data_IF_721556728023
#
_entry.id   IF_721556728023
#
_cell.length_a   1.000
_cell.length_b   1.000
_cell.length_c   1.000
_cell.angle_alpha   90.00
_cell.angle_beta   90.00
_cell.angle_gamma   90.00
#
_symmetry.space_group_name_H-M   'P 1'
#
loop_
_entity.id
_entity.type
_entity.pdbx_description
1 polymer ?
#
# COMPACT_ATOMS: atom_id res chain seq x y z
N UNK A 1 4.25 -40.07 17.28
CA UNK A 1 4.20 -38.73 16.86
C UNK A 1 3.26 -37.50 15.97
N UNK A 2 2.90 -36.99 16.81
CA UNK A 2 1.37 -36.25 16.09
C UNK A 2 1.71 -35.51 15.41
N UNK A 3 0.89 -35.52 14.17
CA UNK A 3 1.07 -34.55 12.91
C UNK A 3 0.80 -32.92 13.01
N UNK A 4 0.52 -32.76 14.28
CA UNK A 4 -0.28 -31.19 14.25
C UNK A 4 0.74 -30.84 15.16
N UNK A 5 2.29 -31.39 15.68
CA UNK A 5 2.96 -30.57 16.43
C UNK A 5 4.17 -30.43 15.29
N UNK A 6 3.91 -30.34 13.92
CA UNK A 6 4.43 -30.19 12.84
C UNK A 6 4.18 -28.77 12.09
N UNK A 7 3.00 -28.92 11.96
CA UNK A 7 2.77 -28.11 11.42
C UNK A 7 1.99 -26.80 12.48
N UNK A 8 1.91 -27.14 13.65
CA UNK A 8 1.97 -25.77 14.61
C UNK A 8 3.58 -25.42 14.63
N UNK A 9 5.00 -26.24 14.32
CA UNK A 9 6.22 -25.57 14.35
C UNK A 9 6.02 -25.02 13.23
N UNK A 10 5.53 -24.97 12.02
CA UNK A 10 5.87 -24.31 10.93
C UNK A 10 5.07 -23.26 11.06
N UNK A 11 4.55 -22.45 12.07
CA UNK A 11 3.55 -21.41 12.25
C UNK A 11 4.44 -20.57 13.25
N UNK A 12 6.01 -20.31 13.31
CA UNK A 12 6.69 -19.97 13.99
C UNK A 12 7.74 -18.88 13.75
N UNK A 13 8.37 -19.33 12.16
CA UNK A 13 8.71 -18.10 11.51
C UNK A 13 8.02 -17.05 10.50
N UNK A 14 7.71 -16.06 10.54
CA UNK A 14 6.40 -15.12 9.55
C UNK A 14 7.79 -15.36 8.09
N UNK A 15 7.78 -15.98 7.34
CA UNK A 15 7.98 -15.44 6.16
C UNK A 15 7.94 -14.36 5.71
N UNK A 16 8.70 -13.43 5.23
CA UNK A 16 8.66 -11.97 5.04
C UNK A 16 8.48 -11.97 3.07
N UNK A 17 7.31 -11.88 3.12
CA UNK A 17 7.16 -11.90 1.28
C UNK A 17 8.70 -10.58 0.79
N UNK A 18 8.80 -11.21 -0.38
CA UNK A 18 9.61 -9.98 -1.02
C UNK A 18 9.32 -8.52 -1.38
N UNK A 19 9.72 -7.59 -1.54
CA UNK A 19 9.46 -5.98 -0.97
C UNK A 19 8.76 -5.70 -2.28
N UNK A 20 8.68 -6.19 -3.19
CA UNK A 20 7.82 -5.63 -4.45
C UNK A 20 6.31 -6.68 -4.65
N UNK A 21 6.19 -7.86 -3.96
CA UNK A 21 4.94 -8.44 -3.61
C UNK A 21 4.18 -7.90 -2.76
N UNK A 22 5.04 -7.56 -1.40
CA UNK A 22 4.39 -6.64 0.04
C UNK A 22 3.93 -4.84 -0.76
N UNK A 23 4.38 -4.06 -1.53
CA UNK A 23 3.97 -3.10 -2.14
C UNK A 23 2.70 -2.87 -3.55
N UNK A 24 2.71 -4.27 -4.05
CA UNK A 24 1.72 -4.76 -4.75
C UNK A 24 0.73 -5.07 -4.03
N UNK A 25 0.40 -6.10 -2.71
CA UNK A 25 -0.71 -5.94 -1.47
C UNK A 25 -1.03 -4.65 -1.12
N UNK A 26 -0.32 -4.12 -1.01
CA UNK A 26 -0.73 -2.21 -0.56
C UNK A 26 -1.62 -1.46 -1.43
N UNK A 27 -1.28 -2.03 -2.75
CA UNK A 27 -1.97 -1.22 -3.94
C UNK A 27 -3.27 -2.08 -4.15
N UNK A 28 -3.41 -3.08 -3.65
CA UNK A 28 -4.60 -4.53 -3.62
C UNK A 28 -5.88 -3.94 -3.02
N UNK A 29 -4.99 -3.61 -1.60
CA UNK A 29 -5.88 -3.08 -0.34
C UNK A 29 -6.49 -2.08 -0.80
N UNK A 30 -6.63 -1.23 -1.65
CA UNK A 30 -7.62 -0.05 -1.90
C UNK A 30 -8.56 -0.68 -2.85
N UNK A 31 -10.10 -0.46 -2.10
CA UNK A 31 -10.99 -1.22 -2.75
C UNK A 31 -11.21 -0.81 -4.35
N UNK A 32 -11.59 -1.81 -5.34
CA UNK A 32 -11.89 -1.06 -6.48
C UNK A 32 -12.83 -0.67 -6.92
N UNK A 33 -12.62 0.71 -6.51
CA UNK A 33 -13.45 1.77 -6.20
C UNK A 33 -14.92 1.38 -7.53
N UNK A 34 -15.52 0.71 -7.64
CA UNK A 34 -16.98 0.68 -8.50
C UNK A 34 -17.60 2.49 -7.88
N UNK A 35 -17.92 3.65 -8.44
CA UNK A 35 -18.38 4.46 -8.38
C UNK A 35 -19.92 4.53 -8.53
N UNK A 36 -20.61 4.75 -7.09
CA UNK A 36 -21.82 4.71 -7.45
C UNK A 36 -22.78 5.77 -8.25
N UNK A 37 -23.59 5.89 -8.96
CA UNK A 37 -23.59 6.73 -9.96
C UNK A 37 -24.75 7.87 -9.35
N UNK A 38 -25.08 7.14 -8.44
CA UNK A 38 -26.35 7.86 -7.60
C UNK A 38 -25.54 9.19 -6.65
N UNK A 39 -24.40 8.93 -6.43
CA UNK A 39 -23.82 9.83 -5.25
C UNK A 39 -22.99 11.04 -6.30
N UNK A 40 -23.38 12.30 -6.24
CA UNK A 40 -22.61 13.23 -6.74
C UNK A 40 -20.83 13.62 -7.21
N UNK A 41 -20.41 13.92 -8.58
CA UNK A 41 -19.10 13.57 -8.28
C UNK A 41 -18.58 14.79 -7.75
N UNK A 42 -19.07 15.88 -6.98
CA UNK A 42 -18.85 17.20 -6.12
C UNK A 42 -18.63 16.03 -4.70
N UNK A 43 -19.08 14.94 -4.47
CA UNK A 43 -18.86 14.16 -2.60
C UNK A 43 -17.32 13.23 -3.19
N UNK A 44 -16.69 12.90 -4.23
CA UNK A 44 -16.21 12.34 -4.80
C UNK A 44 -14.58 13.12 -4.24
N UNK A 45 -14.71 14.29 -5.03
CA UNK A 45 -13.90 15.45 -4.57
C UNK A 45 -13.58 16.02 -3.34
N UNK A 46 -14.23 15.82 -2.51
CA UNK A 46 -14.47 16.05 -0.80
C UNK A 46 -13.58 14.70 -0.38
N UNK A 47 -13.93 13.49 -0.41
CA UNK A 47 -13.52 12.56 0.30
C UNK A 47 -11.87 12.85 -0.51
N UNK A 48 -11.65 12.82 -1.64
CA UNK A 48 -9.94 13.07 -2.28
C UNK A 48 -9.35 14.01 -1.51
N UNK A 49 -9.72 15.18 -1.02
CA UNK A 49 -9.17 16.38 0.14
C UNK A 49 -9.17 15.91 1.20
N UNK A 50 -9.83 14.69 1.71
CA UNK A 50 -9.77 13.75 3.04
C UNK A 50 -8.81 12.94 2.83
N UNK A 51 -8.27 12.33 1.92
CA UNK A 51 -7.59 11.17 1.53
C UNK A 51 -6.03 12.13 1.53
N UNK A 52 -6.49 13.13 0.53
CA UNK A 52 -4.62 13.77 0.99
C UNK A 52 -4.36 14.09 2.07
N UNK A 53 -5.62 14.57 2.96
CA UNK A 53 -5.27 14.87 4.73
C UNK A 53 -4.48 14.00 5.52
N UNK A 54 -5.24 12.63 5.23
CA UNK A 54 -4.63 11.59 6.03
C UNK A 54 -3.74 11.29 5.67
N UNK A 55 -3.30 11.08 4.24
CA UNK A 55 -1.90 10.67 3.49
C UNK A 55 -0.90 11.34 4.09
N UNK A 56 -1.30 13.04 4.47
CA UNK A 56 -0.07 14.23 5.00
C UNK A 56 0.54 13.60 6.38
N UNK A 57 -1.00 12.89 6.86
CA UNK A 57 -1.04 12.82 9.01
C UNK A 57 0.10 11.34 8.83
N UNK A 58 -0.75 10.47 8.17
CA UNK A 58 0.35 9.21 8.08
C UNK A 58 1.98 9.14 7.98
N UNK A 59 1.98 10.14 7.06
CA UNK A 59 3.46 10.40 6.47
C UNK A 59 4.08 11.14 7.67
N UNK A 60 3.64 12.13 8.27
CA UNK A 60 4.12 12.80 9.56
C UNK A 60 4.56 11.80 10.62
N UNK A 61 3.28 10.69 10.88
CA UNK A 61 3.65 9.84 11.78
C UNK A 61 4.15 8.66 11.25
N UNK A 62 4.94 8.90 10.29
CA UNK A 62 6.33 8.12 9.58
C UNK A 62 5.58 6.37 9.78
N UNK A 63 3.91 6.17 9.44
CA UNK A 63 3.28 5.25 8.71
C UNK A 63 3.31 5.48 7.36
N UNK A 64 4.55 5.22 6.69
CA UNK A 64 4.40 4.96 5.11
C UNK A 64 3.60 4.43 4.52
N UNK A 65 3.28 3.04 4.96
CA UNK A 65 2.36 2.08 4.55
C UNK A 65 0.58 2.69 4.09
N UNK A 66 0.35 3.27 5.55
CA UNK A 66 -1.08 3.74 4.80
C UNK A 66 -1.21 5.24 4.05
N UNK A 67 0.19 6.01 4.56
CA UNK A 67 0.48 6.94 3.67
C UNK A 67 0.47 7.05 2.27
N UNK A 68 0.86 6.04 1.77
CA UNK A 68 1.12 5.31 0.37
C UNK A 68 -0.43 4.65 0.15
N UNK A 69 -1.37 4.04 0.96
CA UNK A 69 -2.44 3.77 0.72
C UNK A 69 -3.34 4.59 0.33
N UNK A 70 -3.66 5.97 1.18
CA UNK A 70 -4.61 7.02 0.73
C UNK A 70 -4.06 7.49 -0.16
N UNK A 71 -2.87 8.10 -0.84
CA UNK A 71 -2.51 8.96 -1.73
C UNK A 71 -2.78 8.21 -3.09
N UNK A 72 -2.21 6.73 -2.76
CA UNK A 72 -2.55 5.57 -3.96
C UNK A 72 -4.01 5.49 -4.70
N UNK A 73 -5.12 5.69 -3.28
CA UNK A 73 -6.04 5.79 -3.60
C UNK A 73 -6.59 7.02 -4.23
N UNK A 74 -6.30 7.92 -4.18
CA UNK A 74 -6.32 9.53 -5.09
C UNK A 74 -5.94 9.57 -6.26
N UNK A 75 -4.99 8.84 -5.96
CA UNK A 75 -4.61 8.90 -7.52
C UNK A 75 -5.61 8.40 -8.60
N UNK A 76 -5.54 6.90 -7.64
CA UNK A 76 -6.37 5.71 -8.85
C UNK A 76 -7.57 6.70 -9.20
N UNK A 77 -8.05 6.88 -8.66
CA UNK A 77 -10.18 7.38 -8.44
C UNK A 77 -9.61 8.57 -9.64
N UNK A 78 -8.33 9.72 -9.45
CA UNK A 78 -9.18 11.07 -10.16
C UNK A 78 -8.16 10.69 -11.25
N UNK A 79 -7.22 9.78 -11.57
CA UNK A 79 -6.19 9.81 -12.88
C UNK A 79 -7.33 8.79 -13.89
N UNK A 80 -8.23 7.61 -13.49
CA UNK A 80 -8.66 6.58 -13.80
C UNK A 80 -10.07 6.43 -13.83
N UNK A 81 -10.62 6.62 -12.81
CA UNK A 81 -12.13 6.62 -12.34
C UNK A 81 -13.11 7.32 -12.65
N UNK A 82 -12.70 8.62 -11.99
CA UNK A 82 -13.82 9.20 -11.72
C UNK A 82 -14.10 10.22 -13.05
N UNK A 83 -13.39 9.99 -14.39
CA UNK A 83 -14.05 10.79 -15.54
C UNK A 83 -14.95 9.65 -16.22
N UNK A 84 -15.64 8.44 -15.66
CA UNK A 84 -16.32 7.57 -16.26
C UNK A 84 -17.41 7.66 -15.57
N UNK A 85 -17.92 8.61 -14.57
CA UNK A 85 -18.81 9.01 -13.87
C UNK A 85 -19.89 9.86 -14.60
N UNK A 86 -21.23 9.15 -14.58
CA UNK A 86 -21.88 10.23 -15.47
C UNK A 86 -22.02 11.27 -15.42
N UNK A 87 -21.74 12.12 -13.78
CA UNK A 87 -22.21 13.29 -13.40
C UNK A 87 -20.89 14.15 -13.84
N UNK A 88 -19.75 13.15 -14.50
CA UNK A 88 -18.34 14.09 -14.24
C UNK A 88 -18.46 15.52 -15.35
N UNK A 89 -19.16 15.33 -16.37
CA UNK A 89 -19.32 16.86 -17.22
C UNK A 89 -19.59 17.61 -15.76
N UNK A 90 -20.50 17.50 -15.25
CA UNK A 90 -20.86 18.89 -14.46
C UNK A 90 -20.22 19.17 -13.39
N UNK A 91 -18.91 18.51 -13.38
CA UNK A 91 -17.93 19.16 -12.07
C UNK A 91 -17.28 20.54 -13.25
N UNK A 92 -16.96 21.63 -12.48
CA UNK A 92 -16.62 22.95 -12.85
C UNK A 92 -15.19 22.67 -13.52
N UNK A 93 -15.00 23.58 -14.25
CA UNK A 93 -13.43 23.80 -14.67
C UNK A 93 -12.40 24.05 -13.81
N UNK A 94 -12.68 24.95 -12.91
CA UNK A 94 -12.07 25.47 -11.21
C UNK A 94 -12.06 24.06 -10.64
N UNK A 95 -12.38 23.43 -10.20
CA UNK A 95 -12.74 22.47 -9.32
C UNK A 95 -11.86 21.09 -10.13
N UNK A 96 -12.05 20.97 -11.45
CA UNK A 96 -10.95 20.02 -12.14
C UNK A 96 -9.06 20.33 -11.74
N UNK A 97 -9.15 21.89 -12.67
CA UNK A 97 -7.62 22.42 -12.77
C UNK A 97 -7.00 22.14 -10.76
N UNK A 98 -7.77 22.33 -9.57
CA UNK A 98 -7.69 22.64 -8.52
C UNK A 98 -7.51 21.03 -8.30
N UNK A 99 -7.98 20.13 -8.33
CA UNK A 99 -7.69 18.74 -8.30
C UNK A 99 -6.54 18.12 -9.23
N UNK A 100 -6.09 18.93 -10.89
CA UNK A 100 -4.52 18.53 -11.35
C UNK A 100 -3.73 18.95 -10.48
N UNK A 101 -3.93 20.11 -10.00
CA UNK A 101 -2.87 20.57 -8.93
C UNK A 101 -2.32 19.76 -8.02
N UNK A 102 -3.67 19.40 -7.05
CA UNK A 102 -3.17 18.03 -6.28
C UNK A 102 -2.81 17.41 -6.49
N UNK A 103 -3.29 16.64 -7.84
CA UNK A 103 -2.34 15.55 -8.18
C UNK A 103 -1.11 15.18 -8.46
N UNK A 104 -0.48 16.78 -9.24
CA UNK A 104 0.51 16.94 -9.08
C UNK A 104 1.86 17.18 -8.41
N UNK A 105 1.38 17.28 -6.65
CA UNK A 105 2.02 17.58 -5.67
C UNK A 105 1.41 15.95 -4.77
N UNK A 106 0.63 15.34 -5.45
CA UNK A 106 0.81 14.01 -4.14
C UNK A 106 1.59 12.63 -5.20
N UNK A 107 1.80 12.94 -6.58
CA UNK A 107 2.71 12.21 -7.48
C UNK A 107 4.09 11.83 -6.84
N UNK A 108 4.87 12.92 -6.78
CA UNK A 108 6.04 12.83 -6.06
C UNK A 108 6.47 12.27 -4.52
N UNK A 109 5.41 12.44 -3.71
CA UNK A 109 4.33 11.97 -2.32
C UNK A 109 4.98 10.51 -2.48
N UNK A 110 4.15 10.17 -3.33
CA UNK A 110 4.40 8.48 -3.64
C UNK A 110 5.15 7.98 -4.25
N UNK A 111 5.94 8.03 -4.69
CA UNK A 111 7.26 7.79 -5.44
C UNK A 111 8.28 7.24 -3.89
N UNK A 112 8.31 8.60 -3.53
CA UNK A 112 9.24 8.76 -2.66
C UNK A 112 9.02 7.87 -1.16
N UNK A 113 7.55 7.91 -0.61
CA UNK A 113 7.14 6.81 -0.15
C UNK A 113 7.28 5.52 -0.64
N UNK A 114 7.10 5.22 -1.77
CA UNK A 114 7.01 3.57 -2.29
C UNK A 114 8.89 3.38 -2.44
N UNK A 115 9.85 4.24 -2.93
CA UNK A 115 10.89 4.61 -2.80
C UNK A 115 11.46 3.62 -1.19
N UNK A 116 11.18 4.44 0.09
CA UNK A 116 11.58 4.13 1.05
C UNK A 116 11.04 2.97 1.79
N UNK A 117 9.47 2.67 1.14
CA UNK A 117 8.72 1.31 1.64
C UNK A 117 9.48 -0.02 0.99
N UNK A 118 10.10 0.23 0.08
CA UNK A 118 11.11 -0.55 -0.69
C UNK A 118 12.44 -0.68 -0.09
N UNK A 119 13.10 0.21 0.65
CA UNK A 119 14.20 -0.16 1.37
C UNK A 119 13.94 -0.60 2.54
N UNK A 120 13.16 -0.14 3.07
CA UNK A 120 12.62 -0.83 4.21
C UNK A 120 12.38 -2.31 4.43
N UNK A 121 11.51 -2.60 3.30
CA UNK A 121 11.14 -4.35 3.19
C UNK A 121 12.50 -5.09 2.66
N UNK A 122 13.46 -4.03 2.12
CA UNK A 122 14.36 -5.21 1.43
C UNK A 122 15.06 -5.25 2.40
N UNK A 123 15.64 -4.66 3.48
CA UNK A 123 16.57 -4.67 4.45
C UNK A 123 15.78 -5.75 5.73
N UNK A 124 14.15 -5.84 5.83
CA UNK A 124 13.31 -6.56 6.35
C UNK A 124 13.39 -8.14 5.99
N UNK A 125 13.87 -8.21 4.48
CA UNK A 125 13.63 -9.50 3.77
C UNK A 125 15.01 -10.48 4.34
N UNK A 126 16.20 -9.02 3.89
CA UNK A 126 17.40 -9.76 3.44
C UNK A 126 17.79 -10.47 5.20
N UNK A 127 17.50 -9.33 6.24
CA UNK A 127 17.48 -9.77 7.75
C UNK A 127 16.77 -11.23 7.67
N UNK A 128 15.40 -11.58 7.64
CA UNK A 128 14.53 -12.81 7.54
C UNK A 128 15.52 -13.88 6.88
N UNK A 129 15.93 -13.59 5.51
CA UNK A 129 16.34 -14.94 5.00
C UNK A 129 17.94 -15.37 5.77
N UNK A 130 18.67 -14.10 6.12
CA UNK A 130 20.27 -14.87 7.10
C UNK A 130 19.38 -15.91 7.81
N UNK A 131 18.49 -15.06 8.83
CA UNK A 131 17.89 -16.02 10.40
C UNK A 131 17.26 -17.24 9.97
N UNK A 132 16.55 -17.48 8.50
CA UNK A 132 16.43 -18.46 8.33
C UNK A 132 17.53 -19.48 7.71
N UNK A 133 18.71 -19.38 6.90
CA UNK A 133 19.69 -19.74 6.64
C UNK A 133 20.76 -20.33 7.91
N UNK A 134 20.95 -18.77 8.80
CA UNK A 134 21.38 -19.41 10.34
C UNK A 134 20.73 -20.74 11.28
N UNK A 135 19.43 -20.89 11.09
CA UNK A 135 18.72 -21.55 11.63
C UNK A 135 18.22 -23.21 10.80
N UNK A 136 18.73 -23.30 9.45
CA UNK A 136 18.80 -24.64 9.15
C UNK A 136 20.00 -25.30 9.38
N UNK A 137 21.49 -24.24 8.97
CA UNK A 137 22.53 -24.69 9.79
C UNK A 137 22.33 -25.28 10.91
N UNK A 138 22.02 -24.65 11.98
CA UNK A 138 22.03 -25.11 13.16
C UNK A 138 21.37 -26.28 13.50
N UNK A 139 20.23 -26.59 12.90
CA UNK A 139 19.41 -27.70 12.77
C UNK A 139 20.18 -29.07 12.10
N UNK A 140 21.28 -28.65 11.10
CA UNK A 140 21.68 -29.78 10.59
C UNK A 140 22.99 -30.01 11.01
N UNK A 141 23.70 -29.07 11.88
CA UNK A 141 24.78 -29.21 13.04
C UNK A 141 24.25 -30.48 13.95
N UNK A 142 23.49 -30.20 14.41
CA UNK A 142 22.72 -30.38 15.87
C UNK A 142 22.35 -32.14 15.88
N UNK A 143 21.70 -32.39 13.95
CA UNK A 143 21.45 -33.74 13.98
C UNK A 143 22.35 -34.89 13.20
N UNK A 144 23.63 -34.11 13.30
CA UNK A 144 24.65 -34.63 12.76
C UNK A 144 25.79 -35.48 13.65
N UNK A 145 25.63 -34.81 15.02
CA UNK A 145 25.87 -35.14 16.49
C UNK A 145 24.66 -35.53 17.38
#
# INVERSE_FOLDING_TARGET
MNKSNIIYNLMCTKVIEPPEVRIKTLMLLNPKTKLNPNIATRKYYQSGQEWISMGDVYAKENNLEQAYIYYTKFMTLFLQIIKKHPDYKNVSIEERNLNYRALREVFPKIENIKTKLLEQYRTQYELNQEQIALQKFKENHDKKY
#
